data_IF_651016388388
#
_entry.id   IF_651016388388
#
_cell.length_a   1.000
_cell.length_b   1.000
_cell.length_c   1.000
_cell.angle_alpha   90.00
_cell.angle_beta   90.00
_cell.angle_gamma   90.00
#
_symmetry.space_group_name_H-M   'P 1'
#
loop_
_entity.id
_entity.type
_entity.pdbx_description
1 polymer ?
#
# COMPACT_ATOMS: atom_id res chain seq x y z
N UNK A 1 39.14 -0.94 31.25
CA UNK A 1 39.62 -0.48 29.46
C UNK A 1 38.83 -1.11 29.12
N UNK A 2 37.61 -1.03 28.41
CA UNK A 2 37.05 -1.85 27.43
C UNK A 2 36.43 -0.86 26.57
N UNK A 3 36.53 -1.33 25.54
CA UNK A 3 36.11 -0.26 24.06
C UNK A 3 34.93 -1.14 23.78
N UNK A 4 33.78 -0.67 23.38
CA UNK A 4 32.57 -0.86 23.07
C UNK A 4 32.64 -0.59 21.45
N UNK A 5 32.55 -1.50 20.61
CA UNK A 5 32.94 -0.99 19.45
C UNK A 5 31.14 -1.04 18.93
N UNK A 6 30.68 -0.16 18.67
CA UNK A 6 29.15 -0.10 17.89
C UNK A 6 29.67 -0.25 16.43
N UNK A 7 29.11 -1.32 15.62
CA UNK A 7 28.67 -1.66 14.40
C UNK A 7 27.70 -1.38 14.11
N UNK A 8 27.77 0.63 13.44
CA UNK A 8 26.19 0.98 12.50
C UNK A 8 26.46 0.64 11.20
N UNK A 9 25.95 -0.64 10.84
CA UNK A 9 26.34 -1.23 9.69
C UNK A 9 24.78 -1.18 9.22
N UNK A 10 24.13 -0.32 8.31
CA UNK A 10 22.69 -0.77 8.16
C UNK A 10 21.85 0.69 7.69
N UNK A 11 22.65 0.18 6.10
CA UNK A 11 21.50 0.74 4.79
C UNK A 11 20.23 2.56 5.25
N UNK A 12 21.10 3.67 4.34
CA UNK A 12 20.57 4.18 4.10
C UNK A 12 19.08 3.92 3.33
N UNK A 13 18.19 3.85 4.00
CA UNK A 13 16.95 3.09 3.60
C UNK A 13 16.32 5.15 3.32
N UNK A 14 16.51 5.58 2.44
CA UNK A 14 15.46 6.82 1.95
C UNK A 14 13.95 6.28 2.06
N UNK A 15 13.34 6.96 3.37
CA UNK A 15 11.61 6.34 3.75
C UNK A 15 11.42 7.69 2.38
N UNK A 16 10.84 6.50 1.26
CA UNK A 16 10.15 7.14 0.80
C UNK A 16 8.89 7.70 1.06
N UNK A 17 8.57 8.76 1.59
CA UNK A 17 8.05 9.09 2.66
C UNK A 17 6.79 10.23 1.34
N UNK A 18 5.90 9.51 1.34
CA UNK A 18 4.16 10.30 0.56
C UNK A 18 4.23 11.57 1.62
N UNK A 19 3.95 13.12 1.17
CA UNK A 19 3.50 13.86 1.68
C UNK A 19 2.32 13.67 2.35
N UNK A 20 1.51 13.97 3.87
CA UNK A 20 0.79 13.82 4.24
C UNK A 20 -0.07 12.08 4.83
N UNK A 21 1.14 10.98 4.45
CA UNK A 21 1.19 9.45 4.83
C UNK A 21 2.25 9.32 5.72
N UNK A 22 1.67 8.56 7.01
CA UNK A 22 2.30 7.66 7.67
C UNK A 22 3.48 6.81 6.95
N UNK A 23 4.82 6.21 7.95
CA UNK A 23 5.76 5.58 7.32
C UNK A 23 5.53 4.13 7.00
N UNK A 24 5.41 3.91 5.68
CA UNK A 24 5.00 2.54 5.00
C UNK A 24 5.80 1.54 6.19
N UNK A 25 4.29 0.45 6.53
CA UNK A 25 4.61 -0.48 7.20
C UNK A 25 4.78 -1.83 6.85
N UNK A 26 5.12 -3.12 7.74
CA UNK A 26 4.29 -4.48 7.26
C UNK A 26 3.04 -4.80 7.18
N UNK A 27 2.01 -5.04 6.31
CA UNK A 27 1.02 -5.83 6.73
C UNK A 27 0.80 -6.06 8.54
N UNK A 28 -0.16 -5.50 9.48
CA UNK A 28 -0.56 -6.16 10.20
C UNK A 28 -1.95 -6.97 9.33
N UNK A 29 -1.96 -8.02 10.49
CA UNK A 29 -3.64 -9.12 10.37
C UNK A 29 -4.14 -8.30 9.96
N UNK A 30 -4.71 -7.29 10.44
CA UNK A 30 -6.32 -6.17 10.62
C UNK A 30 -6.22 -5.51 8.62
N UNK A 31 -4.74 -5.23 7.96
CA UNK A 31 -4.33 -4.56 6.66
C UNK A 31 -4.26 -5.51 6.12
N UNK A 32 -4.23 -7.01 6.28
CA UNK A 32 -4.46 -8.35 5.19
C UNK A 32 -5.47 -8.46 5.01
N UNK A 33 -6.54 -8.50 5.86
CA UNK A 33 -8.63 -8.60 5.63
C UNK A 33 -8.50 -7.06 4.87
N UNK A 34 -8.42 -6.06 4.89
CA UNK A 34 -8.55 -5.30 4.28
C UNK A 34 -7.93 -5.07 2.84
N UNK A 35 -6.63 -5.32 2.65
CA UNK A 35 -6.31 -5.77 1.30
C UNK A 35 -6.97 -6.35 1.14
N UNK A 36 -7.50 -7.58 1.01
CA UNK A 36 -7.74 -9.16 0.47
C UNK A 36 -9.54 -8.44 0.15
N UNK A 37 -9.99 -8.03 1.24
CA UNK A 37 -11.18 -7.55 0.79
C UNK A 37 -11.18 -6.23 -0.94
N UNK A 38 -10.68 -5.71 -0.85
CA UNK A 38 -9.97 -4.44 -1.68
C UNK A 38 -10.05 -5.60 -2.98
N UNK A 39 -8.73 -6.71 -3.07
CA UNK A 39 -9.07 -7.40 -4.23
C UNK A 39 -9.94 -7.78 -4.61
N UNK A 40 -11.07 -8.76 -3.67
CA UNK A 40 -12.09 -9.20 -4.04
C UNK A 40 -13.28 -8.37 -5.05
N UNK A 41 -12.88 -6.98 -4.28
CA UNK A 41 -14.38 -5.85 -5.02
C UNK A 41 -13.23 -5.77 -6.36
N UNK A 42 -12.08 -5.56 -6.30
CA UNK A 42 -11.63 -5.52 -8.04
C UNK A 42 -11.48 -6.53 -8.65
N UNK A 43 -11.72 -7.54 -8.34
CA UNK A 43 -11.66 -8.81 -9.36
C UNK A 43 -13.41 -8.57 -9.50
N UNK A 44 -13.86 -8.57 -8.71
CA UNK A 44 -15.91 -8.59 -8.85
C UNK A 44 -16.04 -7.55 -9.87
N UNK A 45 -15.07 -6.58 -10.07
CA UNK A 45 -15.57 -5.42 -10.79
C UNK A 45 -15.58 -4.09 -10.53
N UNK A 46 -14.46 -3.21 -10.96
CA UNK A 46 -14.44 -1.46 -10.48
C UNK A 46 -15.80 -0.91 -10.75
N UNK A 47 -16.65 -0.98 -10.52
CA UNK A 47 -17.99 0.11 -10.52
C UNK A 47 -17.77 0.76 -9.17
N UNK A 48 -17.29 2.05 -9.91
CA UNK A 48 -17.02 3.26 -9.50
C UNK A 48 -15.97 4.37 -9.56
N UNK A 49 -14.94 3.27 -9.93
CA UNK A 49 -13.43 3.82 -10.24
C UNK A 49 -12.89 4.59 -11.91
N UNK A 50 -13.25 5.51 -11.79
CA UNK A 50 -12.87 6.57 -13.05
C UNK A 50 -11.46 6.49 -13.02
N UNK A 51 -10.72 6.21 -14.30
CA UNK A 51 -9.63 5.51 -14.70
C UNK A 51 -8.54 4.59 -13.72
N UNK A 52 -9.12 3.16 -13.26
CA UNK A 52 -8.69 1.75 -13.44
C UNK A 52 -8.00 1.76 -14.39
N UNK A 53 -6.55 1.42 -14.17
CA UNK A 53 -5.32 1.08 -14.87
C UNK A 53 -6.19 -0.32 -14.67
N UNK A 54 -6.99 -1.08 -15.41
CA UNK A 54 -7.60 -2.39 -14.97
C UNK A 54 -6.48 -3.41 -14.65
N UNK A 55 -5.45 -3.24 -16.14
CA UNK A 55 -4.15 -4.08 -16.47
C UNK A 55 -2.94 -4.32 -14.57
N UNK A 56 -3.10 -3.06 -14.24
CA UNK A 56 -2.47 -3.04 -12.78
C UNK A 56 -2.86 -4.10 -12.15
N UNK A 57 -3.94 -4.91 -11.81
CA UNK A 57 -5.03 -5.73 -10.94
C UNK A 57 -3.91 -7.19 -11.12
N UNK A 58 -3.39 -7.27 -12.33
CA UNK A 58 -2.94 -8.46 -12.48
C UNK A 58 -1.49 -8.59 -11.33
N UNK A 59 -0.96 -7.76 -11.09
CA UNK A 59 0.14 -7.36 -10.46
C UNK A 59 -0.23 -7.61 -8.90
N UNK A 60 -1.55 -7.62 -8.56
CA UNK A 60 -1.82 -7.47 -7.19
C UNK A 60 -1.77 -9.02 -7.01
N UNK A 61 -1.96 -9.92 -7.97
CA UNK A 61 -2.29 -11.37 -7.86
C UNK A 61 -0.95 -12.27 -7.56
N UNK A 62 -0.17 -11.16 -8.21
CA UNK A 62 1.52 -12.01 -7.76
C UNK A 62 2.47 -10.70 -7.35
N UNK A 63 2.15 -10.32 -6.03
CA UNK A 63 3.04 -9.21 -4.91
C UNK A 63 4.34 -9.94 -4.60
N UNK A 64 5.34 -9.21 -4.52
CA UNK A 64 6.36 -10.00 -3.86
C UNK A 64 6.35 -9.37 -2.45
N UNK A 65 5.68 -8.23 -1.94
CA UNK A 65 6.22 -7.63 -0.95
C UNK A 65 4.93 -6.45 -0.91
N UNK A 66 4.21 -6.30 0.18
CA UNK A 66 3.11 -5.32 0.43
C UNK A 66 3.39 -4.23 1.84
N UNK A 67 3.34 -3.03 1.41
CA UNK A 67 3.35 -2.37 2.28
C UNK A 67 2.17 -1.46 2.86
N UNK A 68 1.69 -1.07 4.01
CA UNK A 68 0.83 -0.19 3.92
C UNK A 68 1.27 1.29 4.93
N UNK A 69 0.77 2.38 4.35
CA UNK A 69 0.35 3.52 5.23
C UNK A 69 -0.98 4.19 5.78
N UNK A 70 -0.75 4.61 6.72
CA UNK A 70 -2.17 5.27 7.12
C UNK A 70 -2.16 6.97 6.67
N UNK A 71 -3.26 7.44 6.11
CA UNK A 71 -3.26 9.05 6.49
C UNK A 71 -2.62 9.56 7.39
N UNK A 72 -1.72 10.92 7.78
CA UNK A 72 -1.71 11.37 8.64
C UNK A 72 -2.76 12.23 9.71
N UNK A 73 -4.15 12.72 8.46
CA UNK A 73 -5.16 13.41 8.90
C UNK A 73 -6.28 12.86 9.56
N UNK A 74 -6.01 11.69 8.85
CA UNK A 74 -7.31 10.30 9.38
C UNK A 74 -7.03 9.02 9.07
N UNK A 75 -7.24 8.35 10.25
CA UNK A 75 -7.24 7.10 10.28
C UNK A 75 -7.96 5.75 9.12
N UNK A 76 -9.06 6.25 8.22
CA UNK A 76 -9.99 6.05 7.92
C UNK A 76 -8.80 6.16 5.64
N UNK A 77 -8.25 6.52 5.85
CA UNK A 77 -7.35 5.96 4.48
C UNK A 77 -6.05 5.72 4.74
N UNK A 78 -5.81 4.45 3.98
CA UNK A 78 -4.94 3.72 3.63
C UNK A 78 -4.62 3.45 2.30
N UNK A 79 -2.66 3.43 2.24
CA UNK A 79 -2.00 3.30 1.10
C UNK A 79 -1.51 2.15 0.88
N UNK A 80 -1.25 1.14 0.09
CA UNK A 80 -0.85 0.57 -0.10
C UNK A 80 0.12 0.70 -1.06
N UNK A 81 1.27 -0.41 -1.02
CA UNK A 81 2.59 -0.22 -2.16
C UNK A 81 2.83 -1.33 -1.65
N UNK A 82 2.08 -2.02 -2.98
CA UNK A 82 2.60 -3.01 -3.48
C UNK A 82 3.96 -3.59 -4.22
N UNK A 83 4.90 -4.16 -4.28
CA UNK A 83 6.56 -4.47 -4.68
C UNK A 83 5.85 -5.84 -5.64
N UNK A 84 6.28 -5.56 -7.03
CA UNK A 84 5.63 -6.77 -8.22
C UNK A 84 7.20 -7.18 -8.28
N UNK A 85 7.17 -8.72 -9.32
CA UNK A 85 8.32 -8.84 -9.83
C UNK A 85 8.45 -8.31 -11.31
N UNK A 86 7.68 -7.62 -11.76
CA UNK A 86 8.04 -7.02 -12.85
C UNK A 86 8.82 -5.73 -13.13
N UNK A 87 9.82 -5.95 -13.74
CA UNK A 87 11.29 -4.53 -13.85
C UNK A 87 10.49 -3.42 -14.41
N UNK A 88 9.74 -3.39 -15.22
CA UNK A 88 9.12 -2.13 -15.51
C UNK A 88 8.31 -1.80 -14.62
N UNK A 89 7.45 -2.38 -14.05
CA UNK A 89 6.28 -1.74 -13.37
C UNK A 89 6.34 -2.50 -11.84
N UNK A 90 7.90 -2.03 -10.81
CA UNK A 90 8.55 -2.57 -9.78
C UNK A 90 7.82 -2.15 -8.64
N UNK A 91 6.68 -1.67 -9.12
CA UNK A 91 5.75 -0.50 -7.35
C UNK A 91 4.25 -0.59 -8.03
N UNK A 92 2.94 -0.91 -7.39
CA UNK A 92 1.86 -0.09 -7.67
C UNK A 92 1.62 0.25 -6.50
N UNK A 93 0.75 1.36 -6.20
CA UNK A 93 -0.11 2.16 -5.04
C UNK A 93 -1.55 1.80 -5.08
N UNK A 94 -2.12 1.65 -4.13
CA UNK A 94 -3.40 1.57 -4.27
C UNK A 94 -4.38 2.31 -2.87
N UNK A 95 -4.58 3.14 -2.93
CA UNK A 95 -5.11 3.61 -1.56
C UNK A 95 -6.97 3.54 -1.41
N UNK A 96 -7.05 3.03 -0.43
CA UNK A 96 -8.64 2.73 -0.11
C UNK A 96 -8.90 3.70 1.12
N UNK A 97 -10.11 4.15 1.27
CA UNK A 97 -11.05 4.64 1.64
C UNK A 97 -11.75 4.00 3.05
N UNK A 98 -12.12 4.05 3.96
CA UNK A 98 -12.92 2.59 4.64
C UNK A 98 -13.97 4.20 5.58
N UNK A 99 -14.87 4.11 4.39
CA UNK A 99 -16.08 5.45 4.88
C UNK A 99 -16.89 5.01 6.27
N UNK A 100 -16.90 3.94 6.84
CA UNK A 100 -17.53 3.00 7.95
C UNK A 100 -16.58 2.11 8.62
N UNK A 101 -17.04 1.55 9.87
CA UNK A 101 -16.95 0.48 10.66
C UNK A 101 -17.38 -0.51 9.36
N UNK A 102 -16.58 -1.64 9.34
CA UNK A 102 -16.49 -3.08 8.18
C UNK A 102 -16.06 -2.79 7.26
N UNK A 103 -15.78 -3.97 6.45
CA UNK A 103 -15.30 -4.30 5.06
C UNK A 103 -15.97 -3.84 4.04
N UNK A 104 -17.53 -3.51 4.13
CA UNK A 104 -18.54 -3.72 2.99
C UNK A 104 -18.14 -2.16 2.45
N UNK A 105 -17.38 -1.57 3.41
CA UNK A 105 -17.50 0.33 3.48
C UNK A 105 -16.02 1.01 2.69
N UNK A 106 -15.32 -0.24 2.16
CA UNK A 106 -13.86 0.07 1.37
C UNK A 106 -14.32 0.46 0.09
N UNK A 107 -14.03 2.00 -0.25
CA UNK A 107 -13.96 2.62 -1.60
C UNK A 107 -12.25 2.97 -1.97
N UNK A 108 -12.08 2.38 -3.17
CA UNK A 108 -10.90 2.59 -4.06
C UNK A 108 -10.42 3.79 -4.44
N UNK A 109 -9.75 5.03 -3.83
CA UNK A 109 -9.76 6.24 -4.36
C UNK A 109 -8.63 6.42 -5.47
N UNK A 110 -6.97 5.49 -5.61
CA UNK A 110 -6.42 5.61 -5.93
C UNK A 110 -6.07 4.08 -6.58
N UNK A 111 -5.46 4.06 -7.85
CA UNK A 111 -4.71 2.96 -8.53
C UNK A 111 -3.87 3.14 -9.51
N UNK A 112 -2.59 3.38 -9.25
CA UNK A 112 -1.30 3.47 -10.36
C UNK A 112 -0.12 3.22 -9.79
N UNK A 113 1.03 3.47 -10.81
CA UNK A 113 2.33 3.10 -10.43
C UNK A 113 3.12 4.13 -9.85
N UNK A 114 2.48 5.20 -9.59
CA UNK A 114 2.86 6.22 -9.01
C UNK A 114 2.56 6.33 -7.60
N UNK A 115 3.35 7.18 -6.71
CA UNK A 115 2.67 7.65 -5.81
C UNK A 115 1.49 8.33 -6.12
N UNK A 116 -0.04 8.36 -5.03
CA UNK A 116 -0.85 9.64 -5.25
C UNK A 116 -0.01 11.09 -4.99
N UNK A 117 -0.20 12.21 -5.50
CA UNK A 117 0.17 13.51 -5.44
C UNK A 117 -0.53 14.64 -4.45
#
# INVERSE_FOLDING_TARGET
MFLKFWYATGSSSKSEEVEGWTRFRFLAQEDHLLFNEVIKKLNNGTSGIHNVKWWLVDFLKCSKNIKVASNILDDTNFLFKISTYDRIISKVYLMVCQRQSGLDSLDVKYFGSEPPQ
#
